data_IF_200089435068
#
_entry.id   IF_200089435068
#
_cell.length_a   1.000
_cell.length_b   1.000
_cell.length_c   1.000
_cell.angle_alpha   90.00
_cell.angle_beta   90.00
_cell.angle_gamma   90.00
#
_symmetry.space_group_name_H-M   'P 1'
#
loop_
_entity.id
_entity.type
_entity.pdbx_description
1 polymer ?
#
# COMPACT_ATOMS: atom_id res chain seq x y z
N UNK A 1 43.73 17.49 9.18
CA UNK A 1 42.52 17.05 9.57
C UNK A 1 41.11 17.13 8.67
N UNK A 2 41.18 16.39 7.83
CA UNK A 2 40.02 16.79 6.76
C UNK A 2 39.56 15.26 6.73
N UNK A 3 38.96 14.58 7.20
CA UNK A 3 37.71 13.53 7.10
C UNK A 3 36.87 13.13 7.73
N UNK A 4 36.23 14.63 8.28
CA UNK A 4 35.10 14.15 9.07
C UNK A 4 34.01 15.29 8.01
N UNK A 5 33.91 15.72 7.13
CA UNK A 5 32.89 15.90 6.15
C UNK A 5 31.51 14.90 5.55
N UNK A 6 32.13 13.91 5.00
CA UNK A 6 31.43 13.07 4.53
C UNK A 6 30.42 12.14 5.01
N UNK A 7 30.21 11.82 6.64
CA UNK A 7 28.77 11.32 6.77
C UNK A 7 28.13 12.12 7.53
N UNK A 8 27.92 13.45 7.49
CA UNK A 8 26.73 14.11 7.43
C UNK A 8 25.69 14.41 6.51
N UNK A 9 26.18 14.33 5.21
CA UNK A 9 25.58 14.91 4.17
C UNK A 9 24.45 12.95 3.35
N UNK A 10 24.52 12.28 4.37
CA UNK A 10 23.96 10.89 3.82
C UNK A 10 22.55 10.75 4.72
N UNK A 11 22.74 11.20 6.07
CA UNK A 11 21.28 11.32 6.70
C UNK A 11 20.62 12.12 6.02
N UNK A 12 20.54 13.05 4.84
CA UNK A 12 19.01 14.28 4.45
C UNK A 12 18.85 13.43 3.41
N UNK A 13 18.46 12.32 2.95
CA UNK A 13 18.20 11.98 1.62
C UNK A 13 17.28 10.76 2.21
N UNK A 14 17.44 9.90 2.82
CA UNK A 14 15.91 9.10 3.49
C UNK A 14 15.09 10.16 3.50
N UNK A 15 13.82 10.11 2.69
CA UNK A 15 12.26 10.55 3.07
C UNK A 15 12.22 10.21 4.78
N UNK A 16 12.26 10.60 5.57
CA UNK A 16 11.94 9.93 7.08
C UNK A 16 11.17 9.25 7.15
N UNK A 17 12.10 8.08 6.98
CA UNK A 17 10.94 6.72 7.44
C UNK A 17 10.50 6.94 8.71
N UNK A 18 9.51 6.61 8.93
CA UNK A 18 8.10 7.05 9.29
C UNK A 18 8.29 7.06 11.13
N UNK A 19 9.02 8.02 11.75
CA UNK A 19 9.39 7.79 12.94
C UNK A 19 7.26 7.64 13.90
N UNK A 20 7.77 6.67 14.76
CA UNK A 20 6.57 6.34 14.77
C UNK A 20 5.17 7.11 14.95
N UNK A 21 4.68 7.09 13.99
CA UNK A 21 3.44 8.09 14.04
C UNK A 21 2.53 7.71 14.76
N UNK A 22 1.55 8.62 15.05
CA UNK A 22 -0.33 7.89 15.17
C UNK A 22 -0.72 8.15 14.16
N UNK A 23 -1.82 6.56 14.31
CA UNK A 23 -2.23 6.44 13.25
C UNK A 23 -3.63 7.61 13.02
N UNK A 24 -3.56 8.89 11.81
CA UNK A 24 -4.44 9.63 11.24
C UNK A 24 -5.94 9.36 11.40
N UNK A 25 -6.90 9.18 11.92
CA UNK A 25 -8.37 8.65 11.34
C UNK A 25 -9.17 10.28 11.43
N UNK A 26 -9.80 9.97 9.89
CA UNK A 26 -10.96 10.80 9.78
C UNK A 26 -11.93 10.07 9.45
N UNK A 27 -13.38 10.99 9.93
CA UNK A 27 -14.94 10.03 9.44
C UNK A 27 -15.43 11.13 9.43
N UNK A 28 -16.73 10.69 8.83
CA UNK A 28 -17.94 11.32 8.29
C UNK A 28 -19.11 10.43 7.93
N UNK A 29 -19.76 11.59 7.20
CA UNK A 29 -21.47 10.54 6.59
C UNK A 29 -21.67 11.12 5.35
N UNK A 30 -22.13 10.37 4.28
CA UNK A 30 -22.60 10.77 3.36
C UNK A 30 -21.04 11.29 1.93
N UNK A 31 -21.38 11.76 0.93
CA UNK A 31 -20.12 12.86 0.57
C UNK A 31 -20.12 13.66 1.06
N UNK A 32 -18.28 13.80 1.97
CA UNK A 32 -17.70 14.67 2.18
C UNK A 32 -15.92 14.56 1.70
N UNK A 33 -15.99 16.30 1.08
CA UNK A 33 -14.85 16.80 0.81
C UNK A 33 -13.96 17.34 2.40
N UNK A 34 -12.72 16.30 1.86
CA UNK A 34 -11.55 16.44 3.10
C UNK A 34 -10.69 16.98 2.27
N UNK A 35 -10.13 17.97 3.18
CA UNK A 35 -8.90 18.45 2.70
C UNK A 35 -7.42 18.17 3.70
N UNK A 36 -6.10 17.16 3.57
CA UNK A 36 -5.50 16.98 3.82
C UNK A 36 -4.30 17.66 3.38
N UNK A 37 -4.29 18.68 4.30
CA UNK A 37 -3.00 19.71 4.10
C UNK A 37 -1.43 19.09 4.66
N UNK A 38 -1.51 18.12 4.66
CA UNK A 38 0.17 17.53 5.02
C UNK A 38 -0.18 16.12 4.89
N UNK A 39 0.05 15.36 4.06
CA UNK A 39 0.37 13.90 4.15
C UNK A 39 1.20 13.35 5.40
N UNK A 40 0.47 12.74 6.81
CA UNK A 40 1.37 12.47 7.73
C UNK A 40 2.95 11.47 7.42
N UNK A 41 2.38 10.47 6.63
CA UNK A 41 3.83 9.50 6.75
C UNK A 41 3.77 8.90 5.36
N UNK A 42 5.46 8.61 4.91
CA UNK A 42 5.49 8.03 3.92
C UNK A 42 6.49 6.92 4.21
N UNK A 43 6.30 5.46 3.49
CA UNK A 43 5.61 4.82 2.70
C UNK A 43 4.61 4.90 4.16
N UNK A 44 3.03 4.82 3.70
CA UNK A 44 1.58 4.42 5.35
C UNK A 44 0.67 3.54 4.19
N UNK A 45 -0.02 3.14 5.36
CA UNK A 45 -1.09 2.04 4.44
C UNK A 45 -2.85 3.17 5.08
N UNK A 46 -3.74 3.15 3.93
CA UNK A 46 -4.87 4.01 4.17
C UNK A 46 -5.71 2.61 3.98
N UNK A 47 -6.90 2.96 5.09
CA UNK A 47 -7.63 2.30 5.14
C UNK A 47 -9.24 2.98 5.34
N UNK A 48 -9.97 3.30 4.14
CA UNK A 48 -11.56 3.00 4.23
C UNK A 48 -12.51 2.07 4.69
N UNK A 49 -13.06 2.76 5.22
CA UNK A 49 -14.43 1.84 5.88
C UNK A 49 -15.92 2.34 5.66
N UNK A 50 -16.59 1.93 5.15
CA UNK A 50 -18.27 2.43 5.23
C UNK A 50 -19.22 1.18 5.96
N UNK A 51 -20.04 2.09 6.91
CA UNK A 51 -20.71 0.95 7.28
C UNK A 51 -22.38 0.63 6.74
N UNK A 52 -22.20 0.95 5.56
CA UNK A 52 -23.71 0.78 4.69
C UNK A 52 -23.23 -0.32 3.76
N UNK A 53 -23.57 -1.05 2.90
CA UNK A 53 -23.44 -1.38 2.03
C UNK A 53 -24.11 -0.34 0.55
N UNK A 54 -23.19 -0.45 -0.39
CA UNK A 54 -23.17 0.59 -1.71
C UNK A 54 -22.06 1.35 -2.33
N UNK A 55 -22.19 1.78 -3.48
CA UNK A 55 -21.22 2.07 -4.45
C UNK A 55 -20.33 3.32 -3.24
N UNK A 56 -19.27 3.24 -2.89
CA UNK A 56 -18.34 4.03 -2.26
C UNK A 56 -17.63 4.28 -3.21
N UNK A 57 -17.10 6.16 -3.60
CA UNK A 57 -16.28 6.41 -4.32
C UNK A 57 -14.66 7.65 -3.61
N UNK A 58 -13.52 7.62 -3.64
CA UNK A 58 -13.19 8.00 -3.21
C UNK A 58 -11.83 8.40 -4.27
N UNK A 59 -11.93 9.81 -4.25
CA UNK A 59 -11.20 11.15 -5.25
C UNK A 59 -10.01 11.59 -5.01
N UNK A 60 -8.76 11.19 -5.41
CA UNK A 60 -7.83 12.20 -4.92
C UNK A 60 -7.51 13.11 -5.91
N UNK A 61 -7.57 14.60 -5.25
CA UNK A 61 -7.43 15.61 -6.16
C UNK A 61 -6.19 16.51 -5.43
N UNK A 62 -4.99 17.24 -6.17
CA UNK A 62 -4.22 18.23 -6.49
C UNK A 62 -3.00 17.53 -6.09
N UNK A 63 -1.91 18.47 -5.75
CA UNK A 63 -0.37 18.06 -6.05
C UNK A 63 -0.34 17.78 -7.67
N UNK A 64 0.29 16.59 -7.47
CA UNK A 64 0.57 16.21 -9.35
C UNK A 64 0.02 14.83 -9.15
N UNK A 65 -1.26 14.84 -8.35
CA UNK A 65 -2.07 13.33 -8.28
C UNK A 65 -3.16 13.37 -8.91
N UNK A 66 -4.04 13.22 -9.80
CA UNK A 66 -5.89 13.02 -9.96
C UNK A 66 -5.88 11.66 -10.34
N UNK A 67 -6.43 10.81 -9.63
CA UNK A 67 -7.15 9.87 -9.61
C UNK A 67 -8.29 9.74 -8.84
N UNK A 68 -9.54 9.28 -9.27
CA UNK A 68 -10.73 8.60 -8.49
C UNK A 68 -10.88 7.21 -8.88
N UNK A 69 -11.23 6.67 -7.90
CA UNK A 69 -11.61 5.04 -7.70
C UNK A 69 -12.83 5.10 -7.32
N UNK A 70 -13.64 3.91 -7.55
CA UNK A 70 -15.02 3.38 -7.02
C UNK A 70 -15.09 2.08 -7.12
N UNK A 71 -15.60 1.56 -6.14
CA UNK A 71 -15.84 0.37 -5.89
C UNK A 71 -17.31 0.05 -4.91
N UNK A 72 -18.10 -0.83 -4.96
CA UNK A 72 -19.36 -0.95 -4.22
C UNK A 72 -18.83 -1.73 -2.69
N UNK A 73 -18.63 -0.89 -1.94
CA UNK A 73 -18.67 -1.66 -0.62
C UNK A 73 -19.85 -2.31 0.14
N UNK A 74 -19.46 -3.36 0.30
CA UNK A 74 -20.43 -4.36 1.66
C UNK A 74 -20.46 -3.76 3.08
N UNK A 75 -21.64 -4.18 3.64
CA UNK A 75 -21.53 -4.32 5.24
C UNK A 75 -20.05 -4.68 5.52
N UNK A 76 -19.68 -3.45 6.59
CA UNK A 76 -17.96 -4.60 7.30
C UNK A 76 -17.19 -4.58 6.01
N UNK A 77 -17.23 -4.11 4.85
CA UNK A 77 -15.90 -4.24 3.91
C UNK A 77 -14.53 -3.10 3.95
N UNK A 78 -13.94 -3.64 3.91
CA UNK A 78 -12.26 -2.71 4.65
C UNK A 78 -11.84 -2.93 3.39
N UNK A 79 -11.79 -1.78 2.18
CA UNK A 79 -11.03 -1.90 1.11
C UNK A 79 -10.59 -0.34 0.65
N UNK A 80 -9.59 0.43 0.74
CA UNK A 80 -8.92 0.31 -0.19
C UNK A 80 -7.48 1.19 0.40
N UNK A 81 -5.91 1.09 -0.26
CA UNK A 81 -4.92 1.07 0.31
C UNK A 81 -3.93 1.73 -0.70
N UNK A 82 -3.71 3.31 -0.71
CA UNK A 82 -2.45 3.55 -1.54
C UNK A 82 -1.17 4.13 -1.07
N UNK A 83 -0.16 3.58 -1.76
CA UNK A 83 1.03 3.94 -1.52
C UNK A 83 0.75 5.13 -2.32
N UNK A 84 1.51 6.04 -1.30
CA UNK A 84 1.56 7.40 -1.83
C UNK A 84 3.24 7.22 -2.91
N UNK A 85 3.31 8.04 -3.43
CA UNK A 85 5.09 8.42 -4.24
C UNK A 85 5.38 10.16 -3.11
N UNK A 86 5.33 10.31 -2.18
CA UNK A 86 5.48 11.62 -1.24
C UNK A 86 6.80 12.50 -2.34
N UNK A 87 7.82 11.72 -2.80
CA UNK A 87 8.76 12.41 -3.62
C UNK A 87 8.93 12.49 -5.11
N UNK A 88 7.62 12.06 -5.78
CA UNK A 88 6.97 11.98 -7.30
C UNK A 88 6.34 13.37 -6.92
N UNK A 89 5.47 13.26 -6.15
CA UNK A 89 4.23 14.27 -6.46
C UNK A 89 4.13 15.22 -5.34
N UNK A 90 5.04 15.63 -4.54
CA UNK A 90 4.96 16.63 -3.82
C UNK A 90 4.74 16.90 -2.20
N UNK A 91 5.23 17.06 -1.14
CA UNK A 91 4.57 17.16 0.03
C UNK A 91 3.18 18.81 -0.01
N UNK A 92 1.80 18.60 -1.15
CA UNK A 92 1.23 19.77 -1.24
C UNK A 92 0.14 19.37 -1.41
N UNK A 93 -1.23 20.30 -0.50
CA UNK A 93 -2.41 19.92 -0.60
C UNK A 93 -3.24 19.01 -1.25
N UNK A 94 -3.17 17.79 -0.44
CA UNK A 94 -3.53 16.74 -0.79
C UNK A 94 -5.75 16.49 -0.78
N UNK A 95 -6.49 16.91 -1.67
CA UNK A 95 -8.02 17.03 -1.06
C UNK A 95 -8.41 15.54 -1.67
N UNK A 96 -8.99 14.56 -0.65
CA UNK A 96 -9.75 13.34 -0.55
C UNK A 96 -11.25 13.65 -0.67
N UNK A 97 -11.55 13.47 -1.56
CA UNK A 97 -13.14 13.36 -1.71
C UNK A 97 -13.54 11.72 -1.65
N UNK A 98 -14.66 11.87 -0.42
CA UNK A 98 -15.18 10.38 -0.01
C UNK A 98 -16.79 10.32 -0.32
N UNK A 99 -17.03 9.46 -1.13
CA UNK A 99 -18.72 9.50 -1.54
C UNK A 99 -19.55 8.23 -1.29
N UNK A 100 -20.37 8.17 -0.70
CA UNK A 100 -20.84 6.90 0.15
C UNK A 100 -22.03 6.86 0.24
N UNK A 101 -22.97 6.46 0.82
CA UNK A 101 -24.16 6.65 0.96
C UNK A 101 -24.19 6.39 2.39
N UNK A 102 -23.75 6.37 3.28
CA UNK A 102 -23.63 6.29 5.10
C UNK A 102 -22.39 6.89 5.78
N UNK A 103 -22.29 6.73 6.83
CA UNK A 103 -21.04 6.53 7.56
C UNK A 103 -19.76 5.79 7.09
N UNK A 104 -18.78 6.86 7.51
CA UNK A 104 -17.44 6.28 7.06
C UNK A 104 -16.24 6.38 8.28
N UNK A 105 -15.40 6.02 7.76
CA UNK A 105 -13.78 6.19 8.57
C UNK A 105 -12.70 5.65 7.58
N UNK A 106 -11.96 6.78 7.34
CA UNK A 106 -10.68 6.71 6.81
C UNK A 106 -8.95 6.96 7.81
N UNK A 107 -8.83 6.09 7.76
CA UNK A 107 -7.23 5.66 8.66
C UNK A 107 -6.06 5.69 7.94
N UNK A 108 -5.34 6.48 8.41
CA UNK A 108 -4.01 6.29 7.61
C UNK A 108 -2.92 6.00 8.43
N UNK A 109 -2.27 4.99 8.47
CA UNK A 109 -1.23 3.98 9.56
C UNK A 109 0.55 4.12 8.93
N UNK A 110 1.38 4.72 9.30
CA UNK A 110 2.42 4.52 9.13
C UNK A 110 2.89 2.94 8.56
N UNK A 111 3.94 2.82 7.92
CA UNK A 111 4.45 1.37 7.91
C UNK A 111 5.30 0.99 8.84
N UNK A 112 5.33 0.09 9.90
CA UNK A 112 6.07 0.14 10.62
C UNK A 112 7.27 -1.08 10.09
N UNK A 113 8.52 -0.69 11.15
CA UNK A 113 10.13 -1.56 10.57
C UNK A 113 9.91 -2.83 11.47
N UNK A 114 8.67 -3.21 11.22
CA UNK A 114 8.80 -4.71 12.24
C UNK A 114 8.02 -5.64 11.17
N UNK A 115 7.78 -6.03 9.78
CA UNK A 115 7.23 -6.47 9.30
C UNK A 115 8.16 -7.74 8.18
N UNK A 116 7.41 -8.68 8.25
CA UNK A 116 8.48 -9.89 7.38
C UNK A 116 8.27 -9.86 6.00
N UNK A 117 8.77 -10.86 5.35
CA UNK A 117 8.48 -11.46 3.62
C UNK A 117 7.51 -12.55 3.77
N UNK A 118 6.83 -13.14 4.82
CA UNK A 118 6.01 -13.44 4.53
C UNK A 118 4.57 -12.53 5.43
N UNK A 119 3.99 -12.86 4.14
CA UNK A 119 2.46 -12.05 4.44
C UNK A 119 1.32 -12.42 3.74
N UNK A 120 0.61 -12.05 4.49
CA UNK A 120 -0.53 -13.09 4.27
C UNK A 120 -2.11 -12.21 4.42
N UNK A 121 -2.92 -12.10 3.44
CA UNK A 121 -4.36 -11.36 3.86
C UNK A 121 -5.18 -12.15 2.54
N UNK A 122 -6.66 -10.73 2.60
CA UNK A 122 -8.01 -11.05 2.01
C UNK A 122 -8.24 -9.91 1.05
N UNK A 123 -8.47 -10.02 -0.44
CA UNK A 123 -8.69 -8.56 -1.20
C UNK A 123 -6.89 -7.80 -1.24
N UNK A 124 -7.27 -6.57 -0.85
CA UNK A 124 -5.66 -5.60 -1.52
C UNK A 124 -4.89 -6.22 -0.27
N UNK A 125 -3.64 -5.81 -0.18
CA UNK A 125 -3.30 -5.83 1.17
C UNK A 125 -1.92 -4.89 1.21
N UNK A 126 -1.39 -4.72 2.08
CA UNK A 126 0.20 -3.72 1.94
C UNK A 126 0.90 -4.19 3.48
N UNK A 127 1.76 -4.69 3.21
CA UNK A 127 3.11 -5.11 4.64
C UNK A 127 3.37 -4.05 5.21
N UNK A 128 3.68 -4.36 6.39
CA UNK A 128 4.82 -3.66 7.06
C UNK A 128 6.42 -3.60 6.16
N UNK A 129 7.37 -2.98 6.40
CA UNK A 129 8.67 -2.71 6.18
C UNK A 129 8.86 -3.79 6.58
N UNK A 130 10.03 -4.84 5.93
CA UNK A 130 10.97 -5.63 5.94
C UNK A 130 11.99 -5.56 5.42
N UNK A 131 13.23 -6.26 5.61
CA UNK A 131 14.71 -5.98 5.19
C UNK A 131 14.99 -7.83 4.84
N UNK A 132 15.40 -7.52 3.91
CA UNK A 132 16.43 -8.50 2.65
C UNK A 132 17.93 -8.35 2.46
N UNK A 133 18.84 -9.24 3.03
CA UNK A 133 19.99 -9.25 2.78
C UNK A 133 20.65 -10.02 1.76
N UNK A 134 20.07 -11.34 1.28
CA UNK A 134 20.17 -12.33 0.42
C UNK A 134 18.95 -12.32 -0.16
N UNK A 135 19.17 -13.02 -1.60
CA UNK A 135 18.10 -13.40 -2.77
C UNK A 135 17.19 -14.56 -1.71
N UNK A 136 15.76 -13.83 -1.99
CA UNK A 136 14.49 -15.00 -1.22
C UNK A 136 13.76 -15.54 -2.00
N UNK A 137 13.64 -16.93 -2.42
CA UNK A 137 12.61 -17.63 -2.86
C UNK A 137 11.66 -17.84 -2.04
N UNK A 138 10.17 -17.43 -2.75
CA UNK A 138 9.23 -17.03 -2.16
C UNK A 138 7.88 -18.42 -3.23
N UNK A 139 6.84 -18.71 -2.65
CA UNK A 139 5.67 -19.31 -3.42
C UNK A 139 4.66 -17.64 -2.78
N UNK A 140 4.08 -17.89 -3.90
CA UNK A 140 2.72 -16.72 -3.76
C UNK A 140 1.60 -17.92 -4.17
N UNK A 141 0.68 -17.77 -3.34
CA UNK A 141 -0.80 -18.47 -3.50
C UNK A 141 -1.50 -17.56 -3.28
N UNK A 142 -2.95 -17.85 -3.85
CA UNK A 142 -4.37 -17.20 -4.27
C UNK A 142 -5.46 -18.18 -4.61
N UNK A 143 -6.40 -17.53 -3.92
CA UNK A 143 -7.51 -18.40 -4.07
C UNK A 143 -8.79 -17.52 -4.67
N UNK A 144 -8.84 -17.55 -5.97
CA UNK A 144 -10.28 -16.72 -6.15
C UNK A 144 -11.49 -17.26 -6.36
N UNK A 145 -11.62 -18.24 -6.11
CA UNK A 145 -13.29 -19.17 -6.29
C UNK A 145 -14.22 -18.70 -5.79
N UNK A 146 -14.26 -17.73 -4.94
CA UNK A 146 -15.44 -16.66 -4.55
C UNK A 146 -15.98 -15.87 -5.24
N UNK A 147 -15.34 -15.14 -5.82
CA UNK A 147 -15.65 -13.82 -7.02
C UNK A 147 -15.62 -14.31 -8.70
N UNK A 148 -16.36 -12.86 -9.18
CA UNK A 148 -16.48 -12.94 -10.88
C UNK A 148 -15.13 -12.45 -11.24
N UNK A 149 -14.69 -12.43 -12.25
CA UNK A 149 -13.23 -12.55 -12.79
C UNK A 149 -12.52 -11.23 -12.68
N UNK A 150 -11.84 -11.21 -11.77
CA UNK A 150 -10.68 -9.97 -11.46
C UNK A 150 -9.31 -10.35 -11.45
N UNK A 151 -8.57 -9.44 -11.65
CA UNK A 151 -6.43 -9.83 -11.96
C UNK A 151 -6.20 -9.92 -10.29
N UNK A 152 -5.44 -10.17 -10.19
CA UNK A 152 -4.21 -10.57 -8.95
C UNK A 152 -3.00 -10.14 -9.52
N UNK A 153 -2.46 -9.35 -8.72
CA UNK A 153 -1.02 -9.15 -8.12
C UNK A 153 -0.19 -8.46 -7.27
N UNK A 154 1.09 -8.97 -7.33
CA UNK A 154 1.72 -8.93 -6.26
C UNK A 154 2.81 -8.05 -6.91
N UNK A 155 2.86 -7.09 -5.89
CA UNK A 155 4.43 -5.88 -6.30
C UNK A 155 5.10 -6.07 -4.96
N UNK A 156 6.53 -5.58 -5.46
CA UNK A 156 7.91 -5.36 -4.47
C UNK A 156 8.12 -4.14 -4.54
N UNK A 157 7.76 -2.82 -3.50
CA UNK A 157 8.05 -2.07 -3.37
C UNK A 157 9.26 -1.09 -2.09
N UNK A 158 9.84 -1.11 -2.98
CA UNK A 158 11.04 0.11 -1.55
C UNK A 158 11.58 1.63 -2.90
N UNK A 159 11.82 2.48 -1.55
CA UNK A 159 12.01 3.77 -1.63
C UNK A 159 12.97 3.83 -2.34
N UNK A 160 13.45 4.24 -3.30
CA UNK A 160 14.51 5.50 -3.98
C UNK A 160 14.70 7.08 -3.52
N UNK A 161 16.09 7.42 -4.28
CA UNK A 161 16.16 8.54 -3.87
C UNK A 161 14.89 9.50 -4.50
N UNK A 162 14.67 9.25 -6.11
CA UNK A 162 13.30 9.61 -6.81
C UNK A 162 12.23 9.22 -6.53
N UNK A 163 11.88 8.27 -5.15
CA UNK A 163 10.52 7.69 -5.40
C UNK A 163 10.35 6.39 -4.43
N UNK A 164 9.27 5.84 -5.18
CA UNK A 164 9.50 4.20 -5.11
C UNK A 164 9.71 3.65 -6.49
N UNK A 165 10.58 2.89 -6.12
CA UNK A 165 10.81 1.56 -6.94
C UNK A 165 10.12 0.80 -7.00
N UNK A 166 8.63 0.00 -7.65
CA UNK A 166 7.61 -1.14 -7.49
C UNK A 166 7.85 -2.57 -8.67
N UNK A 167 8.79 -3.01 -8.49
CA UNK A 167 8.65 -4.87 -9.05
C UNK A 167 7.43 -5.10 -9.02
N UNK A 168 6.78 -5.66 -9.94
CA UNK A 168 5.81 -6.72 -10.08
C UNK A 168 6.64 -8.26 -9.99
N UNK A 169 6.12 -8.95 -9.00
CA UNK A 169 6.36 -10.20 -8.95
C UNK A 169 5.68 -11.22 -9.56
N UNK A 170 4.44 -10.87 -9.63
CA UNK A 170 3.11 -11.73 -10.31
C UNK A 170 1.75 -10.85 -10.84
N UNK A 171 1.52 -11.44 -11.72
CA UNK A 171 0.02 -10.48 -12.22
C UNK A 171 -0.62 -10.90 -13.29
N UNK A 172 -1.30 -11.60 -13.02
CA UNK A 172 -2.27 -12.42 -14.14
C UNK A 172 -3.74 -12.11 -13.53
N UNK A 173 -4.66 -12.74 -14.87
CA UNK A 173 -6.06 -12.39 -15.25
C UNK A 173 -6.34 -13.70 -14.05
N UNK A 174 -7.35 -13.64 -13.19
CA UNK A 174 -7.99 -14.91 -12.48
C UNK A 174 -8.53 -15.52 -13.40
N UNK A 175 -8.16 -16.62 -14.13
CA UNK A 175 -9.18 -17.44 -14.74
C UNK A 175 -9.11 -18.67 -13.87
N UNK A 176 -10.42 -18.68 -13.56
CA UNK A 176 -11.15 -19.77 -12.37
C UNK A 176 -10.44 -20.76 -11.66
N UNK A 177 -9.09 -20.89 -11.16
CA UNK A 177 -8.54 -21.55 -10.40
C UNK A 177 -8.11 -20.78 -9.24
N UNK A 178 -7.33 -21.86 -7.91
CA UNK A 178 -6.32 -21.75 -6.73
C UNK A 178 -4.76 -21.54 -7.58
N UNK A 179 -4.02 -20.90 -7.18
CA UNK A 179 -2.93 -20.63 -7.84
C UNK A 179 -1.85 -20.55 -7.04
N UNK A 180 -0.62 -21.12 -7.68
CA UNK A 180 0.50 -20.99 -6.94
C UNK A 180 1.54 -20.45 -7.93
N UNK A 181 2.50 -19.75 -7.69
CA UNK A 181 3.59 -19.27 -8.37
C UNK A 181 4.89 -18.99 -7.62
N UNK A 182 5.57 -19.54 -7.96
CA UNK A 182 7.00 -19.47 -7.82
C UNK A 182 7.70 -18.27 -7.98
N UNK A 183 8.60 -17.67 -6.93
CA UNK A 183 9.49 -16.26 -7.65
C UNK A 183 10.22 -16.16 -6.68
N UNK A 184 11.31 -14.92 -7.25
CA UNK A 184 12.53 -14.67 -6.07
C UNK A 184 12.93 -13.44 -6.03
N UNK A 185 12.69 -13.26 -4.72
CA UNK A 185 13.29 -11.39 -4.82
C UNK A 185 14.54 -11.48 -4.75
N UNK A 186 15.80 -10.76 -5.31
CA UNK A 186 16.79 -10.09 -5.18
C UNK A 186 16.88 -8.61 -4.41
N UNK A 187 17.42 -8.32 -3.39
CA UNK A 187 17.75 -7.48 -2.97
C UNK A 187 18.53 -6.15 -3.37
N UNK A 188 18.05 -5.50 -3.85
CA UNK A 188 18.70 -4.16 -4.48
C UNK A 188 18.81 -3.20 -3.30
N UNK A 189 20.20 -3.22 -2.82
CA UNK A 189 20.93 -2.50 -1.73
C UNK A 189 20.32 -2.57 -0.43
N UNK A 190 20.81 -1.87 0.25
CA UNK A 190 20.80 -1.84 2.17
C UNK A 190 19.32 -0.72 2.04
N UNK A 191 18.12 -1.40 1.61
CA UNK A 191 16.93 -0.67 1.98
C UNK A 191 15.81 -1.44 2.59
N UNK A 192 14.61 -0.60 3.03
CA UNK A 192 13.46 -2.11 3.29
C UNK A 192 12.44 -2.04 2.15
N UNK A 193 11.93 -3.26 2.62
CA UNK A 193 10.81 -3.47 1.29
C UNK A 193 9.62 -3.31 1.98
N UNK A 194 8.43 -3.06 1.38
CA UNK A 194 7.17 -3.76 1.74
C UNK A 194 6.43 -4.68 0.13
N UNK A 195 5.06 -5.55 0.60
CA UNK A 195 4.60 -5.66 -0.59
C UNK A 195 3.29 -4.65 -0.91
N UNK A 196 2.54 -4.83 -2.12
CA UNK A 196 1.63 -4.36 -2.34
C UNK A 196 0.84 -5.43 -3.16
N UNK A 197 -0.73 -5.49 -2.71
CA UNK A 197 -1.52 -6.29 -3.26
C UNK A 197 -2.72 -6.39 -3.68
N UNK A 198 -2.52 -6.62 -5.07
CA UNK A 198 -3.88 -5.96 -5.87
C UNK A 198 -5.00 -6.64 -6.24
N UNK A 199 -6.28 -7.20 -6.14
CA UNK A 199 -6.57 -8.38 -5.96
C UNK A 199 -7.95 -7.92 -5.64
N UNK A 200 -9.08 -8.77 -6.07
CA UNK A 200 -10.88 -8.78 -6.01
C UNK A 200 -10.93 -8.61 -4.90
N UNK A 201 -12.13 -8.12 -4.22
CA UNK A 201 -12.79 -8.51 -2.59
C UNK A 201 -12.84 -9.69 -2.65
N UNK A 202 -12.10 -10.08 -1.15
CA UNK A 202 -12.78 -11.92 -0.96
C UNK A 202 -11.38 -12.34 -1.52
N UNK A 203 -10.48 -12.31 -2.32
CA UNK A 203 -9.47 -13.33 -2.66
C UNK A 203 -8.93 -13.76 -1.60
N UNK A 204 -8.59 -14.83 -1.13
CA UNK A 204 -7.15 -14.98 -0.14
C UNK A 204 -6.16 -15.16 -1.07
N UNK A 205 -5.11 -15.16 -0.03
CA UNK A 205 -3.98 -14.86 -0.30
C UNK A 205 -2.46 -15.25 0.30
N UNK A 206 -1.55 -15.84 0.34
CA UNK A 206 -0.41 -15.62 1.27
C UNK A 206 0.83 -15.47 0.01
N UNK A 207 2.03 -14.73 0.38
CA UNK A 207 3.55 -15.00 0.16
C UNK A 207 4.50 -15.57 1.39
N UNK A 208 4.69 -16.47 0.82
CA UNK A 208 5.50 -17.54 1.95
C UNK A 208 7.19 -17.39 1.29
N UNK A 209 8.10 -17.41 2.58
CA UNK A 209 9.09 -18.24 2.11
C UNK A 209 9.53 -19.71 2.25
N UNK A 210 10.50 -19.57 1.11
CA UNK A 210 10.72 -21.37 1.14
C UNK A 210 12.09 -21.58 1.89
N UNK A 211 11.86 -22.69 2.82
CA UNK A 211 13.45 -23.17 3.14
C UNK A 211 14.58 -23.29 2.35
#
# INVERSE_FOLDING_TARGET
>A
MKKLLALLLVLALLPALALAGENVRYQGTGSTDIRIERFPYYPCRMELTAQVPGLMRIEFTGGKMEWAFAFEAKEGDMHRMLTYDAAAYGSEDLTVLITTAGDWTLEITPLAETGSAAFSGRGIGISDLFWLTDPLPLTITYDASAHEREYFAVYLITATEEGFLQERLFAEPLSELKGSVDVVITPDADRPYFYGVESSPGTTWSITPKE
#
